data_IF_203087452036
#
_entry.id   IF_203087452036
#
_cell.length_a   1.000
_cell.length_b   1.000
_cell.length_c   1.000
_cell.angle_alpha   90.00
_cell.angle_beta   90.00
_cell.angle_gamma   90.00
#
_symmetry.space_group_name_H-M   'P 1'
#
loop_
_entity.id
_entity.type
_entity.pdbx_description
1 polymer ?
#
# COMPACT_ATOMS: atom_id res chain seq x y z
N UNK A 1 -13.37 2.30 -7.75
CA UNK A 1 -13.09 2.06 -6.31
C UNK A 1 -14.01 0.82 -5.08
N UNK A 2 -15.20 0.72 -5.40
CA UNK A 2 -15.68 -0.51 -4.69
C UNK A 2 -14.91 -1.79 -4.52
N UNK A 3 -14.24 -2.35 -5.66
CA UNK A 3 -13.63 -3.57 -6.22
C UNK A 3 -12.77 -3.72 -4.98
N UNK A 4 -12.08 -2.27 -4.02
CA UNK A 4 -11.11 -2.09 -3.43
C UNK A 4 -11.43 -1.85 -1.99
N UNK A 5 -12.41 -2.26 -1.38
CA UNK A 5 -12.97 -1.77 -0.08
C UNK A 5 -12.68 -3.07 0.46
N UNK A 6 -12.31 -4.32 -0.13
CA UNK A 6 -11.86 -5.33 0.86
C UNK A 6 -10.45 -5.03 1.69
N UNK A 7 -9.74 -4.08 0.89
CA UNK A 7 -8.66 -3.35 2.15
C UNK A 7 -8.74 -2.61 3.06
N UNK A 8 -9.96 -2.38 3.54
CA UNK A 8 -10.18 -1.43 4.20
C UNK A 8 -10.04 -2.28 5.80
N UNK A 9 -10.31 -1.36 6.89
CA UNK A 9 -9.26 -2.24 7.89
C UNK A 9 -7.88 -2.17 8.79
N UNK A 10 -7.57 -2.72 9.59
CA UNK A 10 -6.17 -2.45 9.92
C UNK A 10 -5.73 -4.17 9.58
N UNK A 11 -4.13 -3.81 9.45
CA UNK A 11 -3.45 -4.49 8.76
C UNK A 11 -2.14 -5.13 9.51
N UNK A 12 -1.57 -6.31 9.59
CA UNK A 12 -0.28 -6.27 10.55
C UNK A 12 0.53 -7.27 9.96
N UNK A 13 1.96 -7.33 9.62
CA UNK A 13 3.13 -8.10 9.18
C UNK A 13 3.87 -8.25 10.43
N UNK A 14 4.49 -9.37 11.09
CA UNK A 14 5.23 -9.51 11.85
C UNK A 14 7.10 -9.14 11.29
N UNK A 15 7.97 -8.39 11.49
CA UNK A 15 9.31 -8.15 10.73
C UNK A 15 10.05 -8.10 12.17
N UNK A 16 10.88 -9.56 12.01
CA UNK A 16 11.74 -10.08 13.40
C UNK A 16 10.77 -9.26 14.46
N UNK A 17 11.40 -8.53 15.33
CA UNK A 17 10.85 -8.16 16.79
C UNK A 17 9.90 -6.95 16.64
N UNK A 18 9.92 -6.33 15.45
CA UNK A 18 9.55 -5.26 14.89
C UNK A 18 8.12 -5.83 14.43
N UNK A 19 7.26 -4.93 13.75
CA UNK A 19 5.95 -5.02 13.47
C UNK A 19 5.81 -3.91 12.12
N UNK A 20 4.93 -4.10 11.32
CA UNK A 20 4.98 -3.10 9.93
C UNK A 20 3.02 -2.97 10.36
N UNK A 21 2.80 -2.00 10.40
CA UNK A 21 1.37 -2.23 10.62
C UNK A 21 0.77 -0.86 9.33
N UNK A 22 -0.42 -1.83 8.40
CA UNK A 22 -1.39 -0.78 7.37
C UNK A 22 -2.97 -0.35 8.20
N UNK A 23 -3.01 1.19 7.96
CA UNK A 23 -4.70 1.29 8.33
C UNK A 23 -5.76 1.41 7.15
N UNK A 24 -6.60 1.34 6.32
CA UNK A 24 -6.76 1.76 5.16
C UNK A 24 -8.85 1.99 5.41
N UNK A 25 -8.97 2.84 4.79
CA UNK A 25 -10.47 3.61 5.23
C UNK A 25 -10.93 4.00 4.37
N UNK A 26 -12.14 3.59 3.84
CA UNK A 26 -13.12 4.69 2.82
C UNK A 26 -13.53 6.06 3.52
N UNK A 27 -13.19 6.49 2.82
CA UNK A 27 -13.51 8.11 3.10
C UNK A 27 -14.39 8.82 2.23
N UNK A 28 -14.44 8.14 0.93
CA UNK A 28 -15.85 8.31 0.06
C UNK A 28 -15.92 7.32 -0.98
N UNK A 29 -17.02 7.86 -2.10
CA UNK A 29 -16.74 6.53 -3.28
C UNK A 29 -15.85 6.82 -4.34
N UNK A 30 -14.98 7.92 -3.85
CA UNK A 30 -13.68 7.85 -4.99
C UNK A 30 -12.47 8.63 -4.24
N UNK A 31 -13.04 8.29 -2.77
CA UNK A 31 -11.18 7.88 -2.19
C UNK A 31 -11.13 7.05 -0.78
N UNK A 32 -9.98 6.56 -1.05
CA UNK A 32 -9.88 5.78 0.09
C UNK A 32 -8.57 6.23 0.83
N UNK A 33 -8.21 6.29 1.97
CA UNK A 33 -6.76 6.63 2.78
C UNK A 33 -6.72 5.34 3.39
N UNK A 34 -4.58 5.40 3.09
CA UNK A 34 -3.90 4.41 3.96
C UNK A 34 -2.98 5.04 4.47
N UNK A 35 -2.51 4.34 6.00
CA UNK A 35 -1.38 4.51 6.28
C UNK A 35 -0.85 3.68 6.88
N UNK A 36 0.90 3.67 6.68
CA UNK A 36 1.51 2.54 7.02
C UNK A 36 2.63 3.26 8.31
N UNK A 37 2.74 2.71 9.25
CA UNK A 37 3.67 2.46 10.13
C UNK A 37 4.33 1.61 11.18
N UNK A 38 5.93 1.63 11.46
CA UNK A 38 6.34 0.32 11.97
C UNK A 38 6.03 0.86 13.89
N UNK A 39 5.52 -0.44 14.15
CA UNK A 39 5.67 -0.58 15.40
C UNK A 39 6.81 -1.45 16.14
N UNK A 40 7.44 -0.77 17.34
CA UNK A 40 8.46 -1.27 17.91
C UNK A 40 8.06 -2.36 18.98
N UNK A 41 9.04 -2.95 19.98
CA UNK A 41 9.19 -3.68 20.43
C UNK A 41 8.39 -3.73 22.18
N UNK A 42 8.39 -2.50 22.33
CA UNK A 42 7.28 -1.51 23.44
C UNK A 42 6.15 -0.94 22.81
N UNK A 43 5.96 -1.00 21.35
CA UNK A 43 4.89 -0.83 21.40
C UNK A 43 4.66 0.69 20.74
N UNK A 44 5.63 1.15 20.47
CA UNK A 44 5.30 2.91 20.00
C UNK A 44 5.60 2.54 18.55
N UNK A 45 4.13 3.18 18.06
CA UNK A 45 4.43 3.58 16.54
C UNK A 45 4.83 4.91 16.25
N UNK A 46 5.64 4.85 14.62
CA UNK A 46 6.42 5.57 14.46
C UNK A 46 5.70 5.61 12.71
N UNK A 47 5.09 6.60 12.00
CA UNK A 47 4.24 6.27 11.18
C UNK A 47 5.27 6.68 9.87
N UNK A 48 4.98 6.05 8.72
CA UNK A 48 6.50 5.95 7.93
C UNK A 48 5.66 6.83 6.47
N UNK A 49 4.60 6.29 5.94
CA UNK A 49 3.73 6.58 4.64
C UNK A 49 2.29 6.91 4.93
N UNK A 50 2.41 7.80 4.10
CA UNK A 50 0.41 8.44 3.81
C UNK A 50 0.06 8.01 2.45
N UNK A 51 -1.29 7.02 2.46
CA UNK A 51 -1.36 7.21 0.99
C UNK A 51 -3.13 7.05 0.51
N UNK A 52 -3.40 7.56 -0.92
CA UNK A 52 -4.28 8.15 -1.47
C UNK A 52 -4.66 7.09 -2.15
N UNK A 53 -5.83 6.75 -2.33
CA UNK A 53 -6.53 5.77 -3.56
C UNK A 53 -7.53 6.75 -4.18
N UNK A 54 -7.32 7.59 -4.50
CA UNK A 54 -8.19 8.43 -5.87
C UNK A 54 -8.80 8.11 -6.97
N UNK A 55 -9.86 8.30 -7.13
CA UNK A 55 -10.81 8.07 -8.46
C UNK A 55 -11.06 9.28 -9.32
N UNK A 56 -10.25 9.64 -10.32
CA UNK A 56 -10.48 11.03 -11.00
C UNK A 56 -9.90 10.47 -12.43
N UNK A 57 -11.35 11.39 -13.00
CA UNK A 57 -11.22 11.31 -14.39
C UNK A 57 -11.39 10.04 -15.03
N UNK A 58 -12.25 9.10 -14.68
CA UNK A 58 -12.16 7.57 -15.23
C UNK A 58 -10.46 6.76 -14.78
N UNK A 59 -9.67 7.22 -14.04
CA UNK A 59 -8.54 6.71 -13.37
C UNK A 59 -8.16 6.49 -12.19
N UNK A 60 -8.08 5.40 -11.61
CA UNK A 60 -7.64 5.53 -10.23
C UNK A 60 -6.32 5.53 -9.99
N UNK A 61 -5.57 6.08 -8.82
CA UNK A 61 -4.35 6.43 -8.85
C UNK A 61 -4.25 6.27 -7.04
N UNK A 62 -2.60 5.46 -7.32
CA UNK A 62 -1.99 5.25 -5.91
C UNK A 62 -1.01 6.40 -5.54
N UNK A 63 -1.39 7.12 -4.48
CA UNK A 63 -0.22 8.30 -4.14
C UNK A 63 0.27 8.38 -2.94
N UNK A 64 1.26 7.72 -2.83
CA UNK A 64 1.86 7.89 -1.80
C UNK A 64 2.57 8.91 -1.18
N UNK A 65 2.83 9.06 0.05
CA UNK A 65 3.77 10.37 0.82
C UNK A 65 4.47 9.55 1.23
N UNK A 66 5.89 9.26 1.55
CA UNK A 66 6.59 8.44 2.35
C UNK A 66 7.65 9.55 2.97
N UNK A 67 7.44 10.02 4.31
CA UNK A 67 7.94 10.55 5.26
C UNK A 67 9.76 10.47 4.96
N UNK A 68 10.55 11.77 4.69
CA UNK A 68 11.56 11.82 4.28
C UNK A 68 12.01 11.61 3.21
N UNK A 69 10.89 10.91 2.56
CA UNK A 69 11.37 10.96 0.78
C UNK A 69 10.57 11.97 -0.10
N UNK A 70 11.15 11.81 -1.77
CA UNK A 70 10.45 12.81 -2.71
C UNK A 70 10.39 14.21 -2.20
N UNK A 71 10.81 14.71 -1.22
CA UNK A 71 11.28 15.92 -0.47
C UNK A 71 9.26 16.40 -0.34
N UNK A 72 8.93 15.78 0.68
CA UNK A 72 7.84 15.32 1.26
C UNK A 72 6.40 15.66 -0.16
N UNK A 73 6.82 14.99 -1.41
CA UNK A 73 5.63 15.23 -2.86
C UNK A 73 5.33 13.86 -2.44
N UNK A 74 3.77 13.74 -2.96
CA UNK A 74 3.20 12.52 -3.32
C UNK A 74 4.04 12.03 -4.69
N UNK A 75 4.21 10.43 -4.90
CA UNK A 75 3.96 9.58 -6.10
C UNK A 75 2.85 9.20 -6.93
N UNK A 76 2.95 9.50 -8.00
CA UNK A 76 1.59 8.81 -8.83
C UNK A 76 1.84 7.10 -8.95
N UNK A 77 0.94 6.90 -9.01
CA UNK A 77 1.34 5.11 -10.03
C UNK A 77 -0.25 5.49 -10.01
N UNK A 78 -0.33 4.78 -11.54
CA UNK A 78 -1.54 4.64 -12.24
C UNK A 78 -2.39 3.03 -12.31
N UNK A 79 -3.53 2.66 -11.71
CA UNK A 79 -3.85 1.71 -11.75
C UNK A 79 -4.09 0.81 -12.65
N UNK A 80 -3.56 -0.30 -13.31
CA UNK A 80 -3.40 -1.16 -14.71
C UNK A 80 -4.83 -2.21 -14.25
N UNK A 81 -4.67 -2.54 -13.35
CA UNK A 81 -5.53 -3.82 -13.11
C UNK A 81 -6.54 -3.57 -11.13
N UNK A 82 -7.76 -3.94 -11.48
CA UNK A 82 -8.77 -3.99 -10.20
C UNK A 82 -9.46 -4.89 -10.35
N UNK A 83 -10.11 -5.63 -9.20
CA UNK A 83 -10.87 -6.61 -9.08
C UNK A 83 -11.15 -6.59 -7.45
N UNK A 84 -12.24 -7.13 -7.32
CA UNK A 84 -12.40 -7.65 -5.77
C UNK A 84 -11.10 -8.17 -4.99
N UNK A 85 -10.12 -9.01 -5.37
CA UNK A 85 -9.61 -9.95 -5.27
C UNK A 85 -8.02 -9.19 -5.42
N UNK A 86 -7.53 -8.54 -6.19
CA UNK A 86 -6.31 -8.25 -6.69
C UNK A 86 -6.36 -6.64 -7.58
N UNK A 87 -5.06 -5.85 -6.89
CA UNK A 87 -5.59 -4.46 -7.96
C UNK A 87 -3.64 -4.33 -7.64
N UNK A 88 -3.08 -3.53 -9.13
CA UNK A 88 -1.86 -3.25 -9.49
C UNK A 88 -2.15 -1.75 -9.77
N UNK A 89 -0.86 -1.14 -9.56
CA UNK A 89 -0.53 0.22 -10.12
C UNK A 89 0.77 0.01 -10.27
N UNK A 90 1.17 0.98 -11.41
CA UNK A 90 2.30 1.50 -11.70
C UNK A 90 3.00 2.48 -12.48
N UNK A 91 4.14 2.62 -12.51
CA UNK A 91 5.15 3.70 -12.44
C UNK A 91 5.96 3.54 -13.01
N UNK A 92 5.82 3.36 -14.65
CA UNK A 92 7.03 2.63 -14.93
C UNK A 92 8.96 3.76 -14.70
N UNK A 93 8.47 5.12 -14.68
CA UNK A 93 9.09 6.61 -14.64
C UNK A 93 9.49 6.29 -13.26
N UNK A 94 9.29 5.32 -12.39
CA UNK A 94 9.84 5.61 -11.23
C UNK A 94 11.38 4.95 -10.39
N UNK A 95 11.82 4.78 -9.73
CA UNK A 95 13.26 4.24 -10.24
C UNK A 95 12.75 3.09 -9.17
N UNK A 96 12.54 2.68 -8.14
CA UNK A 96 12.20 1.64 -7.11
C UNK A 96 10.84 2.32 -6.29
N UNK A 97 9.83 2.03 -5.83
CA UNK A 97 9.27 0.40 -7.07
C UNK A 97 8.73 1.21 -8.27
N UNK A 98 8.67 0.33 -9.09
CA UNK A 98 7.46 0.72 -9.81
C UNK A 98 6.21 0.36 -10.32
N UNK A 99 6.60 -0.76 -9.82
CA UNK A 99 4.56 -1.47 -9.38
C UNK A 99 4.32 -1.73 -7.52
N UNK A 100 2.98 -1.34 -7.67
CA UNK A 100 2.65 -1.66 -6.16
C UNK A 100 1.44 -2.80 -7.05
N UNK A 101 1.19 -3.66 -5.76
CA UNK A 101 0.15 -5.24 -6.18
C UNK A 101 -0.42 -5.34 -4.67
N UNK A 102 -1.68 -5.44 -4.95
CA UNK A 102 -2.34 -6.04 -3.44
C UNK A 102 -2.84 -7.11 -3.95
N UNK A 103 -3.09 -7.92 -3.31
CA UNK A 103 -4.05 -9.46 -3.45
C UNK A 103 -4.97 -9.79 -2.11
N UNK A 104 -5.88 -10.07 -2.08
CA UNK A 104 -6.74 -10.26 -1.32
C UNK A 104 -6.51 -12.03 -1.22
N UNK A 105 -5.79 -12.63 0.04
CA UNK A 105 -5.86 -14.41 -0.21
C UNK A 105 -7.66 -14.98 0.96
N UNK A 106 -7.58 -14.15 1.66
CA UNK A 106 -8.59 -14.21 2.63
C UNK A 106 -9.45 -12.68 3.34
N UNK A 107 -10.17 -13.10 4.18
CA UNK A 107 -10.88 -11.90 4.54
C UNK A 107 -10.14 -11.34 5.50
N UNK A 108 -9.13 -12.15 6.16
CA UNK A 108 -8.01 -11.79 6.71
C UNK A 108 -6.77 -12.17 6.69
N UNK A 109 -6.83 -12.27 5.60
CA UNK A 109 -4.87 -12.29 4.54
C UNK A 109 -4.93 -10.91 3.65
N UNK A 110 -3.70 -10.48 3.32
CA UNK A 110 -3.52 -9.62 2.13
C UNK A 110 -2.32 -9.82 2.09
N UNK A 111 -1.73 -9.88 0.98
CA UNK A 111 -0.31 -9.65 0.45
C UNK A 111 -0.04 -8.31 -0.72
N UNK A 112 0.39 -7.78 -0.22
CA UNK A 112 1.51 -6.55 -0.31
C UNK A 112 2.49 -6.73 -1.35
N UNK A 113 3.04 -6.02 -2.81
CA UNK A 113 4.52 -6.52 -3.03
C UNK A 113 4.28 -5.40 -3.78
N UNK A 114 5.61 -5.01 -3.94
CA UNK A 114 6.49 -3.95 -4.42
C UNK A 114 7.34 -4.72 -5.30
N UNK A 115 7.43 -3.97 -6.83
CA UNK A 115 8.64 -4.73 -7.78
C UNK A 115 9.19 -3.81 -8.66
N UNK A 116 10.03 -3.78 -9.57
CA UNK A 116 10.72 -3.12 -9.95
C UNK A 116 11.68 -3.64 -10.26
N UNK A 117 13.25 -2.30 -10.97
CA UNK A 117 14.48 -2.18 -11.51
C UNK A 117 15.30 -1.84 -10.85
N UNK A 118 15.96 -2.21 -9.77
CA UNK A 118 16.93 -1.49 -8.89
C UNK A 118 18.45 -1.97 -9.17
N UNK A 119 18.95 -0.90 -9.87
CA UNK A 119 20.95 -1.00 -9.92
C UNK A 119 20.85 -1.81 -11.23
N UNK A 120 19.91 -2.26 -11.88
CA UNK A 120 19.95 -2.89 -13.43
C UNK A 120 19.52 -4.28 -12.79
N UNK A 121 18.68 -4.70 -11.49
CA UNK A 121 18.24 -5.76 -11.48
C UNK A 121 17.18 -5.72 -10.97
N UNK A 122 16.12 -6.84 -11.46
CA UNK A 122 14.99 -7.33 -10.88
C UNK A 122 14.55 -7.19 -9.64
N UNK A 123 13.59 -6.36 -8.40
CA UNK A 123 13.62 -6.65 -7.87
C UNK A 123 12.29 -6.64 -7.00
N UNK A 124 11.89 -7.55 -6.07
CA UNK A 124 10.95 -7.17 -5.59
C UNK A 124 10.47 -7.92 -4.09
N UNK A 125 9.53 -7.13 -3.57
CA UNK A 125 9.39 -8.01 -1.95
C UNK A 125 8.25 -7.30 -1.35
N UNK A 126 7.54 -8.51 -0.48
CA UNK A 126 6.54 -8.94 -0.63
C UNK A 126 6.23 -9.05 1.03
N UNK A 127 5.12 -8.45 1.69
CA UNK A 127 4.57 -8.19 2.88
C UNK A 127 3.33 -9.17 3.07
N UNK A 128 3.54 -9.65 3.78
CA UNK A 128 2.14 -10.60 4.26
C UNK A 128 1.84 -10.20 6.00
N UNK A 129 0.26 -9.89 5.26
CA UNK A 129 -0.80 -9.27 6.56
C UNK A 129 -1.52 -10.27 6.56
N UNK A 130 -2.07 -9.62 8.23
CA UNK A 130 -2.94 -10.28 8.58
C UNK A 130 -3.62 -8.97 9.23
N UNK A 131 -5.13 -9.20 9.34
CA UNK A 131 -5.71 -8.31 9.18
C UNK A 131 -6.18 -8.54 11.20
N UNK A 132 -6.14 -7.15 11.67
CA UNK A 132 -6.31 -7.17 12.92
C UNK A 132 -7.69 -6.35 13.39
N UNK A 133 -8.19 -6.85 14.60
CA UNK A 133 -9.24 -5.77 15.29
C UNK A 133 -8.66 -4.97 16.24
N UNK A 134 -8.84 -3.89 16.03
CA UNK A 134 -8.88 -2.52 17.18
C UNK A 134 -9.84 -2.68 18.08
#
# INVERSE_FOLDING_TARGET
>A
MRDLWWLEGSWIMQYGEAAITEVWTVAADTLMLGSSGVVNKQGDTVMTEQIRLVLENDSLWYMPTVSNQNNGQEIKFKALFVSDTMASFENPMHDYPQRIIYRRLSDTTIDARIEGIENGKTMSDVFHYKKVKL
#
